data_IF_739006237889
#
_entry.id   IF_739006237889
#
_cell.length_a   1.000
_cell.length_b   1.000
_cell.length_c   1.000
_cell.angle_alpha   90.00
_cell.angle_beta   90.00
_cell.angle_gamma   90.00
#
_symmetry.space_group_name_H-M   'P 1'
#
loop_
_entity.id
_entity.type
_entity.pdbx_description
1 polymer ?
#
# COMPACT_ATOMS: atom_id res chain seq x y z
N UNK A 1 -36.98 -25.62 -11.42
CA UNK A 1 -35.86 -26.12 -11.31
C UNK A 1 -35.53 -26.70 -12.82
N UNK A 2 -34.61 -26.23 -13.26
CA UNK A 2 -33.99 -27.53 -14.76
C UNK A 2 -32.61 -28.36 -13.62
N UNK A 3 -33.20 -29.38 -13.96
CA UNK A 3 -31.92 -30.57 -14.24
C UNK A 3 -30.82 -30.26 -14.38
N UNK A 4 -29.39 -29.72 -13.18
CA UNK A 4 -28.40 -29.10 -14.02
C UNK A 4 -27.09 -30.13 -14.35
N UNK A 5 -27.56 -31.01 -15.12
CA UNK A 5 -26.85 -32.22 -15.67
C UNK A 5 -25.35 -31.52 -15.47
N UNK A 6 -24.26 -32.71 -14.86
CA UNK A 6 -23.25 -32.75 -14.21
C UNK A 6 -22.31 -32.02 -15.91
N UNK A 7 -21.60 -30.64 -15.53
CA UNK A 7 -20.15 -30.43 -16.62
C UNK A 7 -19.67 -31.56 -15.81
N UNK A 8 -19.39 -32.71 -16.31
CA UNK A 8 -18.52 -33.55 -16.09
C UNK A 8 -17.63 -33.62 -17.70
N UNK A 9 -16.77 -33.94 -17.23
CA UNK A 9 -15.41 -34.30 -18.88
C UNK A 9 -16.05 -35.64 -18.89
N UNK A 10 -16.71 -36.34 -18.53
CA UNK A 10 -17.48 -37.57 -19.15
C UNK A 10 -18.49 -37.40 -19.33
N UNK A 11 -18.51 -38.46 -20.59
CA UNK A 11 -19.80 -38.54 -21.60
C UNK A 11 -20.78 -38.65 -20.62
N UNK A 12 -22.10 -38.44 -21.36
CA UNK A 12 -23.65 -38.59 -21.03
C UNK A 12 -23.25 -40.31 -20.82
N UNK A 13 -23.51 -40.61 -19.61
CA UNK A 13 -23.86 -42.48 -19.60
C UNK A 13 -25.01 -42.45 -20.25
N UNK A 14 -25.10 -43.08 -21.85
CA UNK A 14 -25.97 -43.77 -22.31
C UNK A 14 -26.38 -45.06 -22.20
N UNK A 15 -28.05 -45.49 -21.41
CA UNK A 15 -28.48 -46.64 -20.66
C UNK A 15 -28.51 -47.23 -22.17
N UNK A 16 -27.47 -48.50 -22.59
CA UNK A 16 -27.03 -49.24 -23.38
C UNK A 16 -28.53 -50.30 -24.18
N UNK A 17 -29.73 -49.98 -23.40
CA UNK A 17 -30.46 -51.40 -23.56
C UNK A 17 -31.47 -51.09 -24.81
N UNK A 18 -31.85 -50.13 -25.66
CA UNK A 18 -32.50 -49.51 -26.75
C UNK A 18 -31.40 -48.76 -27.83
N UNK A 19 -30.24 -49.30 -28.27
CA UNK A 19 -30.32 -48.16 -29.26
C UNK A 19 -29.79 -49.74 -30.69
N UNK A 20 -30.05 -48.83 -31.45
CA UNK A 20 -30.00 -49.69 -32.93
C UNK A 20 -28.38 -49.61 -33.42
N UNK A 21 -27.57 -50.68 -34.19
CA UNK A 21 -26.55 -51.31 -34.51
C UNK A 21 -25.72 -50.13 -34.94
N UNK A 22 -26.58 -49.33 -36.20
CA UNK A 22 -25.78 -47.99 -36.40
C UNK A 22 -25.90 -46.97 -35.46
N UNK A 23 -26.44 -46.87 -34.23
CA UNK A 23 -26.37 -45.51 -33.64
C UNK A 23 -25.29 -45.96 -32.22
N UNK A 24 -24.94 -47.21 -32.11
CA UNK A 24 -23.95 -48.10 -31.25
C UNK A 24 -22.40 -47.88 -31.64
N UNK A 25 -22.41 -47.65 -33.08
CA UNK A 25 -21.29 -47.53 -33.78
C UNK A 25 -20.95 -45.99 -33.84
N UNK A 26 -21.73 -45.14 -34.10
CA UNK A 26 -21.80 -44.01 -33.93
C UNK A 26 -21.19 -43.14 -33.17
N UNK A 27 -21.80 -43.37 -31.28
CA UNK A 27 -21.81 -43.38 -30.49
C UNK A 27 -20.41 -43.51 -29.58
N UNK A 28 -19.30 -45.37 -30.23
CA UNK A 28 -18.36 -45.54 -30.00
C UNK A 28 -17.37 -44.33 -31.07
N UNK A 29 -17.73 -44.10 -32.24
CA UNK A 29 -16.59 -43.01 -33.17
C UNK A 29 -16.74 -41.93 -32.54
N UNK A 30 -18.02 -41.18 -31.97
CA UNK A 30 -17.65 -39.55 -31.20
C UNK A 30 -17.17 -39.76 -29.95
N UNK A 31 -17.31 -41.11 -29.47
CA UNK A 31 -16.98 -41.56 -27.74
C UNK A 31 -14.81 -41.10 -27.79
N UNK A 32 -14.70 -41.97 -29.30
CA UNK A 32 -13.23 -42.11 -29.22
C UNK A 32 -12.98 -41.12 -29.54
N UNK A 33 -13.35 -39.79 -30.41
CA UNK A 33 -13.01 -38.61 -30.84
C UNK A 33 -12.78 -37.62 -29.88
N UNK A 34 -14.07 -37.43 -28.76
CA UNK A 34 -13.99 -37.06 -27.91
C UNK A 34 -12.95 -36.99 -26.63
N UNK A 35 -12.49 -37.94 -26.38
CA UNK A 35 -11.42 -39.00 -25.59
C UNK A 35 -9.93 -38.32 -25.97
N UNK A 36 -9.75 -38.68 -27.85
CA UNK A 36 -8.34 -37.80 -28.26
C UNK A 36 -8.31 -36.69 -27.80
N UNK A 37 -9.33 -35.72 -28.10
CA UNK A 37 -9.39 -34.17 -28.08
C UNK A 37 -9.20 -33.71 -26.78
N UNK A 38 -10.29 -34.36 -25.70
CA UNK A 38 -9.73 -34.52 -24.25
C UNK A 38 -8.75 -34.16 -23.42
N UNK A 39 -7.73 -35.23 -24.48
CA UNK A 39 -6.43 -35.40 -24.26
C UNK A 39 -5.67 -34.31 -24.58
N UNK A 40 -6.31 -33.82 -25.34
CA UNK A 40 -5.35 -32.48 -25.93
C UNK A 40 -5.21 -31.64 -25.13
N UNK A 41 -6.28 -31.30 -24.58
CA UNK A 41 -6.30 -30.13 -23.81
C UNK A 41 -5.06 -29.94 -22.72
N UNK A 42 -4.39 -28.68 -22.64
CA UNK A 42 -3.78 -28.60 -21.37
C UNK A 42 -3.87 -28.72 -20.13
N UNK A 43 -2.95 -29.46 -18.81
CA UNK A 43 -3.87 -29.21 -17.87
C UNK A 43 -4.33 -28.12 -17.11
N UNK A 44 -3.90 -27.19 -17.24
CA UNK A 44 -4.55 -26.10 -16.63
C UNK A 44 -6.04 -25.75 -17.06
N UNK A 45 -5.92 -25.79 -18.44
CA UNK A 45 -7.30 -25.77 -19.42
C UNK A 45 -8.87 -26.71 -18.59
N UNK A 46 -8.28 -28.37 -18.52
CA UNK A 46 -8.75 -29.48 -17.80
C UNK A 46 -9.08 -28.93 -16.62
N UNK A 47 -8.62 -28.55 -15.38
CA UNK A 47 -8.26 -28.10 -14.47
C UNK A 47 -9.74 -27.03 -13.86
N UNK A 48 -9.46 -26.27 -14.93
CA UNK A 48 -10.66 -24.97 -15.31
C UNK A 48 -12.12 -25.44 -15.58
N UNK A 49 -12.02 -26.30 -16.33
CA UNK A 49 -13.29 -26.87 -17.23
C UNK A 49 -13.98 -27.83 -15.95
N UNK A 50 -13.11 -28.07 -15.24
CA UNK A 50 -13.41 -29.23 -14.51
C UNK A 50 -13.97 -28.42 -12.92
N UNK A 51 -13.21 -27.21 -12.85
CA UNK A 51 -13.72 -26.49 -11.65
C UNK A 51 -14.71 -25.55 -11.96
N UNK A 52 -15.32 -25.16 -12.90
CA UNK A 52 -15.82 -24.10 -13.32
C UNK A 52 -17.28 -23.98 -12.25
N UNK A 53 -17.60 -24.93 -12.72
CA UNK A 53 -18.91 -24.87 -11.38
C UNK A 53 -19.04 -25.15 -10.35
N UNK A 54 -18.06 -25.20 -9.41
CA UNK A 54 -17.23 -25.22 -8.02
C UNK A 54 -17.78 -23.11 -7.94
N UNK A 55 -16.56 -22.88 -8.96
CA UNK A 55 -16.09 -22.04 -8.83
C UNK A 55 -17.45 -20.42 -8.92
N UNK A 56 -18.34 -21.25 -10.22
CA UNK A 56 -19.33 -19.93 -10.06
C UNK A 56 -20.29 -20.32 -8.82
N UNK A 57 -20.41 -21.64 -8.29
CA UNK A 57 -21.34 -21.85 -7.06
C UNK A 57 -20.52 -21.19 -5.86
N UNK A 58 -19.07 -20.48 -5.90
CA UNK A 58 -18.77 -19.63 -4.76
C UNK A 58 -19.12 -18.50 -4.83
N UNK A 59 -19.61 -18.15 -6.10
CA UNK A 59 -19.66 -16.68 -6.37
C UNK A 59 -20.70 -15.99 -6.21
N UNK A 60 -21.79 -17.17 -6.93
CA UNK A 60 -23.17 -17.30 -6.33
C UNK A 60 -23.86 -17.27 -5.25
N UNK A 61 -23.46 -18.32 -4.15
CA UNK A 61 -23.93 -18.38 -2.71
C UNK A 61 -23.94 -16.82 -1.89
N UNK A 62 -24.11 -17.03 -0.85
CA UNK A 62 -24.40 -16.22 0.24
C UNK A 62 -23.01 -15.59 0.64
N UNK A 63 -21.98 -16.30 0.83
CA UNK A 63 -20.91 -15.99 1.47
C UNK A 63 -19.55 -16.35 0.46
N UNK A 64 -18.17 -15.64 0.27
CA UNK A 64 -17.35 -15.96 -0.28
C UNK A 64 -16.18 -16.67 0.61
N UNK A 65 -15.35 -17.49 0.52
CA UNK A 65 -14.68 -17.79 1.79
C UNK A 65 -13.28 -17.82 1.22
N UNK A 66 -12.23 -16.98 1.63
CA UNK A 66 -10.85 -17.41 1.15
C UNK A 66 -9.60 -16.96 2.18
N UNK A 67 -8.77 -17.64 2.15
CA UNK A 67 -7.50 -17.25 3.01
C UNK A 67 -6.53 -16.73 2.67
N UNK A 68 -6.16 -15.88 3.59
CA UNK A 68 -5.46 -15.17 3.16
C UNK A 68 -3.90 -14.90 4.92
N UNK A 69 -2.71 -15.34 4.28
CA UNK A 69 -2.03 -15.46 5.18
C UNK A 69 -2.34 -16.71 6.19
N UNK A 70 -3.05 -17.40 6.16
CA UNK A 70 -3.54 -18.70 7.32
C UNK A 70 -4.83 -18.08 8.04
N UNK A 71 -5.22 -16.80 7.58
CA UNK A 71 -6.72 -16.53 8.18
C UNK A 71 -7.99 -16.47 6.87
N UNK A 72 -9.09 -17.29 7.43
CA UNK A 72 -10.13 -17.54 6.61
C UNK A 72 -10.78 -16.11 6.51
N UNK A 73 -11.19 -15.19 5.64
CA UNK A 73 -11.75 -14.08 5.47
C UNK A 73 -13.41 -14.41 4.75
N UNK A 74 -14.27 -14.54 5.44
CA UNK A 74 -15.91 -14.50 4.96
C UNK A 74 -16.40 -13.00 4.38
N UNK A 75 -17.02 -13.00 3.02
CA UNK A 75 -17.65 -11.87 2.26
C UNK A 75 -18.30 -12.41 1.57
N UNK A 76 -19.63 -11.67 2.39
CA UNK A 76 -21.08 -11.55 1.77
C UNK A 76 -21.01 -11.43 0.47
N UNK A 77 -21.56 -12.24 -0.82
CA UNK A 77 -20.82 -12.15 -2.62
C UNK A 77 -22.16 -11.00 -2.66
N UNK A 78 -22.92 -10.74 -2.07
CA UNK A 78 -24.46 -9.83 -2.50
C UNK A 78 -24.46 -8.51 -1.12
N UNK A 79 -25.30 -7.24 -1.92
CA UNK A 79 -25.29 -6.34 -1.42
C UNK A 79 -26.97 -6.04 -1.19
N UNK A 80 -27.95 -5.92 -0.53
CA UNK A 80 -29.15 -5.87 -0.40
C UNK A 80 -29.63 -4.83 -0.76
N UNK A 81 -30.81 -4.19 -1.44
CA UNK A 81 -30.93 -2.94 -1.85
C UNK A 81 -32.12 -2.30 -1.11
N UNK A 82 -32.90 -1.42 -1.05
CA UNK A 82 -33.83 -0.99 -0.61
C UNK A 82 -34.96 -1.52 -0.64
N UNK A 83 -35.26 -1.97 -2.08
CA UNK A 83 -36.32 -2.69 -2.73
C UNK A 83 -36.14 -4.40 -2.61
N UNK A 84 -34.62 -4.83 -1.44
CA UNK A 84 -34.57 -5.69 -1.21
C UNK A 84 -34.06 -6.82 -2.35
N UNK A 85 -33.68 -6.28 -3.35
CA UNK A 85 -32.99 -7.15 -4.46
C UNK A 85 -31.22 -7.75 -3.65
N UNK A 86 -31.16 -8.37 -3.94
CA UNK A 86 -29.57 -9.19 -4.06
C UNK A 86 -28.60 -8.80 -4.87
N UNK A 87 -27.90 -7.62 -5.13
CA UNK A 87 -27.30 -7.02 -5.69
C UNK A 87 -25.78 -7.83 -6.03
N UNK A 88 -25.37 -8.79 -6.66
CA UNK A 88 -24.21 -9.16 -6.44
C UNK A 88 -23.31 -8.53 -6.56
N UNK A 89 -21.62 -8.72 -5.65
CA UNK A 89 -21.04 -7.95 -5.42
C UNK A 89 -19.96 -8.28 -7.02
N UNK A 90 -19.81 -9.44 -7.21
CA UNK A 90 -19.18 -10.16 -8.64
C UNK A 90 -20.36 -10.53 -9.79
N UNK A 91 -20.43 -9.81 -10.81
CA UNK A 91 -21.60 -11.15 -11.42
C UNK A 91 -21.00 -11.97 -12.43
N UNK A 92 -21.41 -12.80 -12.09
CA UNK A 92 -21.00 -14.58 -12.72
C UNK A 92 -21.31 -14.83 -14.20
N UNK A 93 -20.35 -14.63 -15.14
CA UNK A 93 -21.19 -15.28 -16.48
C UNK A 93 -21.91 -16.38 -16.76
N UNK A 94 -22.81 -16.71 -17.75
CA UNK A 94 -23.83 -17.65 -17.86
C UNK A 94 -23.92 -18.74 -19.24
N UNK A 95 -21.94 -18.64 -19.20
CA UNK A 95 -21.63 -19.20 -20.50
C UNK A 95 -21.98 -20.60 -20.11
N UNK A 96 -22.00 -21.39 -21.35
CA UNK A 96 -22.67 -23.41 -21.22
C UNK A 96 -21.57 -23.67 -22.28
N UNK A 97 -20.52 -23.06 -23.23
CA UNK A 97 -19.98 -23.58 -24.35
C UNK A 97 -18.31 -23.56 -23.38
N UNK A 98 -18.11 -24.64 -23.84
CA UNK A 98 -16.09 -24.95 -23.20
C UNK A 98 -15.09 -23.93 -23.74
N UNK A 99 -15.57 -23.33 -25.07
CA UNK A 99 -14.60 -22.87 -25.36
C UNK A 99 -14.62 -21.24 -24.96
N UNK A 100 -15.85 -20.79 -24.96
CA UNK A 100 -16.14 -19.41 -24.07
C UNK A 100 -15.96 -19.16 -23.08
N UNK A 101 -16.02 -20.15 -22.17
CA UNK A 101 -15.92 -20.39 -20.47
C UNK A 101 -13.98 -20.24 -20.17
N UNK A 102 -13.05 -21.25 -21.59
CA UNK A 102 -12.35 -20.92 -21.27
C UNK A 102 -11.40 -19.67 -21.82
N UNK A 103 -12.35 -19.03 -22.98
CA UNK A 103 -11.26 -17.96 -23.64
C UNK A 103 -11.99 -16.61 -22.52
N UNK A 104 -13.04 -16.56 -21.52
CA UNK A 104 -13.24 -15.74 -21.00
C UNK A 104 -12.09 -15.78 -19.14
N UNK A 105 -11.85 -16.70 -18.80
CA UNK A 105 -11.47 -17.69 -18.18
C UNK A 105 -10.20 -17.41 -18.12
N UNK A 106 -9.47 -17.35 -19.08
CA UNK A 106 -7.88 -16.83 -19.63
C UNK A 106 -7.45 -15.49 -19.96
N UNK A 107 -8.38 -14.56 -20.42
CA UNK A 107 -8.69 -13.15 -20.72
C UNK A 107 -8.38 -12.56 -19.42
N UNK A 108 -9.90 -12.63 -18.48
CA UNK A 108 -10.50 -11.41 -18.01
C UNK A 108 -10.86 -12.09 -16.94
N UNK A 109 -11.07 -13.57 -16.37
CA UNK A 109 -11.06 -14.32 -14.96
C UNK A 109 -12.20 -13.12 -13.76
N UNK A 110 -12.50 -14.01 -12.65
CA UNK A 110 -12.86 -13.50 -11.48
C UNK A 110 -11.70 -13.08 -11.04
N UNK A 111 -11.68 -11.38 -10.48
CA UNK A 111 -10.85 -11.08 -9.50
C UNK A 111 -10.30 -11.98 -8.40
N UNK A 112 -8.82 -11.15 -8.67
CA UNK A 112 -8.15 -12.22 -7.34
C UNK A 112 -7.51 -13.42 -7.91
N UNK A 113 -7.63 -13.56 -9.41
CA UNK A 113 -7.51 -14.68 -10.55
C UNK A 113 -6.47 -14.36 -11.50
N UNK A 114 -5.77 -15.23 -12.13
CA UNK A 114 -5.19 -14.60 -13.13
C UNK A 114 -6.34 -14.70 -14.24
N UNK A 115 -6.24 -13.87 -15.39
CA UNK A 115 -4.57 -13.03 -15.54
C UNK A 115 -4.74 -11.38 -14.77
N UNK A 116 -5.95 -11.32 -13.79
CA UNK A 116 -6.28 -10.30 -12.66
C UNK A 116 -7.00 -9.37 -13.63
N UNK A 117 -7.17 -9.54 -14.51
CA UNK A 117 -7.57 -8.14 -15.22
C UNK A 117 -8.79 -7.83 -14.70
N UNK A 118 -9.97 -8.12 -13.68
CA UNK A 118 -11.34 -7.64 -13.13
C UNK A 118 -10.25 -7.35 -11.81
N UNK A 119 -9.39 -7.54 -11.67
CA UNK A 119 -8.66 -6.61 -10.06
C UNK A 119 -7.39 -7.83 -9.64
N UNK A 120 -6.59 -7.70 -8.44
CA UNK A 120 -5.53 -8.46 -8.22
C UNK A 120 -6.31 -8.98 -6.71
N UNK A 121 -7.03 -8.58 -6.07
CA UNK A 121 -7.37 -9.20 -4.59
C UNK A 121 -9.30 -9.77 -5.02
N UNK A 122 -9.38 -10.55 -4.58
CA UNK A 122 -10.81 -11.05 -4.91
C UNK A 122 -11.79 -10.30 -4.52
N UNK A 123 -11.91 -9.74 -3.45
CA UNK A 123 -12.90 -8.42 -3.40
C UNK A 123 -12.44 -6.91 -3.08
N UNK A 124 -12.80 -6.32 -2.94
CA UNK A 124 -12.48 -4.65 -2.40
C UNK A 124 -12.44 -4.82 -1.07
N UNK A 125 -11.52 -3.88 -0.11
CA UNK A 125 -11.69 -3.67 0.88
C UNK A 125 -13.00 -3.47 1.97
N UNK A 126 -13.08 -3.98 2.78
CA UNK A 126 -14.97 -3.08 3.73
C UNK A 126 -14.55 -2.07 4.56
N UNK A 127 -13.42 -2.22 5.19
CA UNK A 127 -12.57 -0.88 6.30
C UNK A 127 -11.60 -0.16 5.80
N UNK A 128 -11.57 -0.03 4.00
CA UNK A 128 -10.47 0.99 4.03
C UNK A 128 -10.98 1.62 2.68
N UNK A 129 -11.47 3.08 2.82
CA UNK A 129 -11.76 3.73 1.58
C UNK A 129 -10.28 3.80 0.54
N UNK A 130 -10.03 3.56 -0.55
CA UNK A 130 -9.01 4.39 -1.48
C UNK A 130 -8.68 5.27 -1.48
N UNK A 131 -9.83 6.29 -0.78
CA UNK A 131 -8.97 7.96 -0.78
C UNK A 131 -7.96 8.01 -0.22
N UNK A 132 -7.42 8.81 -1.14
CA UNK A 132 -6.04 9.30 -0.36
C UNK A 132 -5.21 10.66 -0.97
N UNK A 133 -4.86 11.64 0.36
CA UNK A 133 -5.36 12.85 0.43
C UNK A 133 -4.69 13.58 0.33
N UNK A 134 -4.26 14.04 -0.89
CA UNK A 134 -2.68 14.74 -1.36
C UNK A 134 -3.01 16.36 -0.51
N UNK A 135 -1.84 16.48 0.22
CA UNK A 135 -1.56 17.37 0.99
C UNK A 135 0.07 17.90 0.93
N UNK A 136 0.24 19.38 0.75
CA UNK A 136 1.42 19.96 0.89
C UNK A 136 1.26 21.41 1.03
N UNK A 137 1.85 22.30 1.63
CA UNK A 137 1.37 23.80 1.91
C UNK A 137 2.89 24.42 3.35
N UNK A 138 3.31 25.34 2.31
CA UNK A 138 4.27 25.76 3.83
C UNK A 138 5.23 25.00 4.02
N UNK A 139 5.33 25.27 5.45
CA UNK A 139 6.30 24.21 6.69
C UNK A 139 5.70 23.12 7.15
N UNK A 140 6.89 22.01 7.33
CA UNK A 140 5.63 20.73 8.18
C UNK A 140 4.99 20.91 8.91
N UNK A 141 4.40 21.93 9.85
CA UNK A 141 3.16 22.10 10.52
C UNK A 141 2.20 22.60 10.27
N UNK A 142 2.08 23.06 9.39
CA UNK A 142 0.79 23.59 8.11
C UNK A 142 0.39 22.04 7.55
N UNK A 143 1.39 21.21 6.85
CA UNK A 143 1.06 20.44 6.07
C UNK A 143 0.45 19.20 7.40
N UNK A 144 1.14 19.07 8.35
CA UNK A 144 1.06 18.23 9.34
C UNK A 144 -0.48 18.62 10.06
N UNK A 145 -1.00 19.78 10.63
CA UNK A 145 -2.26 20.13 10.76
C UNK A 145 -2.98 19.60 10.08
N UNK A 146 -2.98 20.25 7.99
CA UNK A 146 -4.31 19.20 7.49
C UNK A 146 -4.02 18.10 7.06
N UNK A 147 -3.05 17.28 7.50
CA UNK A 147 -3.21 16.11 7.45
C UNK A 147 -4.19 15.65 8.26
N UNK A 148 -3.79 15.75 9.74
CA UNK A 148 -4.88 15.60 10.67
C UNK A 148 -6.00 16.49 10.59
N UNK A 149 -6.43 17.35 10.15
CA UNK A 149 -8.04 17.78 9.30
C UNK A 149 -7.90 16.51 8.25
N UNK A 150 -7.46 16.13 7.47
CA UNK A 150 -8.41 15.38 6.60
C UNK A 150 -8.53 13.85 6.82
N UNK A 151 -7.42 13.47 7.79
CA UNK A 151 -7.76 12.52 8.40
C UNK A 151 -8.47 11.88 9.58
N UNK A 152 -9.36 13.20 10.16
CA UNK A 152 -10.03 13.44 11.35
C UNK A 152 -11.14 12.28 11.35
N UNK A 153 -11.57 11.30 11.97
CA UNK A 153 -12.54 10.36 12.17
C UNK A 153 -12.59 9.21 11.52
N UNK A 154 -11.12 9.01 10.72
CA UNK A 154 -11.51 8.23 9.23
C UNK A 154 -10.28 7.07 10.27
N UNK A 155 -11.29 5.43 10.03
CA UNK A 155 -10.57 4.72 10.99
C UNK A 155 -8.49 3.99 9.99
N UNK A 156 -8.61 4.76 8.81
CA UNK A 156 -7.44 4.42 8.59
C UNK A 156 -6.46 6.07 8.12
N UNK A 157 -5.15 6.14 8.27
CA UNK A 157 -4.52 7.55 7.53
C UNK A 157 -3.54 6.78 6.39
N UNK A 158 -4.44 7.75 5.33
CA UNK A 158 -3.57 7.41 3.97
C UNK A 158 -3.12 8.92 3.32
N UNK A 159 -1.77 9.24 3.41
CA UNK A 159 -1.25 10.28 3.97
C UNK A 159 -0.96 10.42 2.15
N UNK A 160 -1.01 11.69 1.36
CA UNK A 160 -0.34 11.85 0.35
C UNK A 160 0.54 13.64 0.48
N UNK A 161 2.25 13.06 0.42
CA UNK A 161 2.79 14.37 0.62
C UNK A 161 3.38 15.15 -0.64
N UNK A 162 3.29 15.99 -0.96
CA UNK A 162 3.60 16.90 -1.85
C UNK A 162 4.55 17.75 -1.46
N UNK A 163 5.73 18.09 -2.36
CA UNK A 163 7.01 18.80 -1.92
C UNK A 163 6.81 20.28 -2.50
N UNK A 164 7.55 21.55 -1.99
CA UNK A 164 7.94 22.32 -2.75
C UNK A 164 8.64 22.27 -3.96
N UNK A 165 8.93 23.27 -4.45
CA UNK A 165 10.07 22.84 -5.46
C UNK A 165 11.30 23.26 -5.20
N UNK A 166 11.92 23.55 -4.20
CA UNK A 166 12.98 23.48 -3.16
C UNK A 166 13.31 22.56 -2.95
N UNK A 167 12.23 21.25 -2.13
CA UNK A 167 13.06 20.09 -1.52
C UNK A 167 12.67 19.22 -2.89
N UNK A 168 11.66 19.52 -4.18
CA UNK A 168 12.12 18.89 -5.26
C UNK A 168 13.45 18.31 -5.65
N UNK A 169 13.78 19.75 -5.69
CA UNK A 169 15.15 19.57 -6.78
C UNK A 169 16.46 19.72 -5.76
N UNK A 170 15.93 18.98 -4.49
CA UNK A 170 17.09 18.63 -3.49
C UNK A 170 17.96 19.70 -3.13
N UNK A 171 17.34 21.31 -2.73
CA UNK A 171 18.24 21.84 -2.32
C UNK A 171 17.69 22.42 -0.56
N UNK A 172 18.44 23.33 -0.16
CA UNK A 172 18.33 23.56 0.76
C UNK A 172 17.40 25.20 1.11
N UNK A 173 16.23 25.52 2.07
CA UNK A 173 15.96 26.93 1.97
C UNK A 173 16.90 28.08 1.93
N UNK A 174 17.18 28.70 0.98
CA UNK A 174 17.76 29.93 1.29
C UNK A 174 17.19 31.72 1.31
N UNK A 175 17.76 32.52 1.54
CA UNK A 175 17.59 33.94 1.37
C UNK A 175 17.87 34.31 0.43
N UNK A 176 18.72 33.37 -0.95
CA UNK A 176 18.57 33.89 -2.17
C UNK A 176 17.02 34.09 -3.07
N UNK A 177 17.28 35.28 -3.48
CA UNK A 177 15.78 35.52 -3.95
C UNK A 177 15.16 34.65 -5.24
N UNK A 178 15.83 33.77 -5.73
CA UNK A 178 15.50 32.42 -6.88
C UNK A 178 14.90 31.37 -5.75
N UNK A 179 15.49 31.22 -4.67
CA UNK A 179 15.02 30.27 -3.94
C UNK A 179 14.35 30.68 -2.98
N UNK A 180 14.05 31.23 -2.66
CA UNK A 180 13.20 32.33 -1.08
C UNK A 180 11.91 32.26 -1.43
N UNK A 181 11.50 32.78 -2.81
CA UNK A 181 10.32 33.20 -3.33
C UNK A 181 9.72 31.92 -3.60
N UNK A 182 9.99 30.56 -3.51
CA UNK A 182 9.31 29.30 -3.36
C UNK A 182 9.41 28.47 -2.42
N UNK A 183 9.75 28.29 -1.66
CA UNK A 183 10.02 28.32 0.24
C UNK A 183 8.23 28.01 0.13
N UNK A 184 7.94 26.16 0.47
CA UNK A 184 6.74 26.11 0.90
C UNK A 184 5.51 26.65 -0.03
N UNK A 185 5.93 27.60 -1.43
CA UNK A 185 5.03 27.06 -2.40
C UNK A 185 4.81 25.89 -3.22
N UNK A 186 3.33 25.70 -3.66
CA UNK A 186 2.82 24.07 -3.94
C UNK A 186 3.57 22.90 -3.36
N UNK A 187 3.56 23.20 -2.26
CA UNK A 187 4.19 21.70 -1.60
C UNK A 187 5.18 22.03 -0.10
N UNK A 188 4.81 21.13 0.49
CA UNK A 188 5.92 21.78 1.76
C UNK A 188 7.26 21.60 1.92
N UNK A 189 7.88 22.74 2.37
CA UNK A 189 8.80 22.53 2.47
C UNK A 189 9.78 21.84 3.17
N UNK A 190 11.00 20.19 3.56
CA UNK A 190 11.43 19.94 4.16
C UNK A 190 13.13 19.89 3.66
N UNK A 191 13.50 20.21 4.53
CA UNK A 191 15.21 20.17 4.49
C UNK A 191 15.81 19.56 5.39
N UNK A 192 15.38 18.98 6.53
CA UNK A 192 15.83 18.68 7.43
C UNK A 192 15.11 16.92 7.74
N UNK A 193 15.86 15.82 8.64
CA UNK A 193 15.28 14.62 9.35
C UNK A 193 13.66 15.37 10.30
N UNK A 194 14.59 16.59 11.09
CA UNK A 194 13.77 17.43 12.36
C UNK A 194 12.04 18.01 11.07
N UNK A 195 12.51 18.58 10.42
CA UNK A 195 10.83 18.52 9.59
C UNK A 195 10.39 17.45 9.17
N UNK A 196 10.82 16.39 8.80
CA UNK A 196 9.99 14.98 8.36
C UNK A 196 9.34 14.40 9.71
N UNK A 197 9.62 14.79 10.86
CA UNK A 197 9.25 14.12 12.33
C UNK A 197 8.33 15.73 12.34
N UNK A 198 8.33 16.56 12.26
CA UNK A 198 6.91 17.22 12.23
C UNK A 198 5.93 17.11 11.28
N UNK A 199 6.50 16.88 10.20
CA UNK A 199 5.45 16.63 9.52
C UNK A 199 4.59 15.44 9.36
N UNK A 200 5.49 14.55 9.83
CA UNK A 200 4.56 13.29 10.19
C UNK A 200 4.04 12.84 11.99
N UNK A 201 4.34 13.77 12.79
CA UNK A 201 4.19 13.67 13.77
C UNK A 201 2.54 13.35 14.49
N UNK A 202 2.09 12.78 15.31
CA UNK A 202 0.87 12.21 15.62
C UNK A 202 0.26 11.31 14.70
N UNK A 203 0.75 10.91 13.53
CA UNK A 203 0.93 9.92 12.91
C UNK A 203 1.64 8.61 12.93
N UNK A 204 1.20 7.04 13.32
CA UNK A 204 2.35 6.43 14.00
C UNK A 204 2.37 6.16 12.49
N UNK A 205 3.46 6.16 11.76
CA UNK A 205 4.15 5.57 11.07
C UNK A 205 4.57 3.90 10.62
N UNK A 206 4.02 3.37 11.76
CA UNK A 206 4.40 1.68 11.65
C UNK A 206 2.91 1.27 12.04
N UNK A 207 1.96 1.56 12.37
CA UNK A 207 0.91 1.09 12.46
C UNK A 207 0.28 0.37 11.33
N UNK A 208 -0.42 -0.47 11.16
CA UNK A 208 -1.12 -1.08 9.93
C UNK A 208 -2.51 -0.39 9.47
N UNK A 209 -2.93 0.79 10.16
CA UNK A 209 -4.12 1.77 9.87
C UNK A 209 -3.36 3.05 8.81
N UNK A 210 -1.61 3.18 8.75
CA UNK A 210 -1.38 4.27 8.78
C UNK A 210 -0.41 3.88 7.71
N UNK A 211 -0.47 4.72 5.99
CA UNK A 211 0.44 4.48 5.14
C UNK A 211 0.86 6.00 4.54
N UNK A 212 1.63 6.22 3.96
CA UNK A 212 2.55 7.24 3.78
C UNK A 212 2.31 7.26 2.19
N UNK A 213 2.40 8.15 1.21
CA UNK A 213 2.83 8.47 -0.04
C UNK A 213 3.68 9.36 -0.41
N UNK A 214 4.85 9.59 -0.94
CA UNK A 214 5.52 10.82 -1.23
C UNK A 214 5.78 10.68 -2.43
N UNK A 215 5.30 12.13 -2.99
CA UNK A 215 5.47 12.68 -4.14
C UNK A 215 6.82 13.02 -4.81
N UNK A 216 8.10 12.26 -4.61
CA UNK A 216 9.47 12.82 -4.55
C UNK A 216 10.12 11.75 -5.65
N UNK A 217 11.11 12.56 -6.69
CA UNK A 217 11.97 11.92 -7.78
C UNK A 217 13.60 12.47 -7.95
N UNK A 218 13.86 13.41 -7.60
CA UNK A 218 15.40 13.24 -8.02
C UNK A 218 15.83 13.19 -6.72
N UNK A 219 15.89 13.68 -5.43
CA UNK A 219 16.24 13.64 -4.19
C UNK A 219 15.62 12.27 -3.26
N UNK A 220 14.45 11.38 -4.08
CA UNK A 220 13.95 10.61 -3.36
C UNK A 220 14.50 9.77 -2.18
N UNK A 221 16.00 9.35 -2.46
CA UNK A 221 16.60 8.65 -1.72
C UNK A 221 16.77 9.25 -0.29
N UNK A 222 16.80 10.56 -0.46
CA UNK A 222 17.64 11.06 0.61
C UNK A 222 16.03 11.31 1.56
N UNK A 223 15.12 12.20 0.79
CA UNK A 223 13.56 11.53 1.66
C UNK A 223 13.12 10.68 2.38
N UNK A 224 13.31 9.92 1.17
CA UNK A 224 13.21 8.51 2.11
C UNK A 224 13.68 8.15 3.51
N UNK A 225 15.30 8.28 3.39
CA UNK A 225 15.98 8.04 4.70
C UNK A 225 15.34 9.14 5.46
N UNK A 226 15.35 10.76 5.38
CA UNK A 226 14.10 11.20 6.59
C UNK A 226 13.16 10.67 7.07
N UNK A 227 11.95 10.36 5.98
CA UNK A 227 10.90 9.32 6.43
C UNK A 227 11.22 8.22 7.13
N UNK A 228 12.09 7.59 7.12
CA UNK A 228 12.73 6.08 7.45
C UNK A 228 12.76 6.63 8.97
N UNK A 229 13.94 7.13 8.91
CA UNK A 229 14.52 7.90 10.46
C UNK A 229 13.27 8.41 11.50
N UNK A 230 12.87 9.12 10.61
CA UNK A 230 11.28 9.61 11.49
C UNK A 230 10.76 8.37 11.97
N UNK A 231 10.40 7.58 11.23
CA UNK A 231 9.69 6.35 11.72
C UNK A 231 10.61 5.67 12.69
N UNK A 232 11.91 5.22 12.69
CA UNK A 232 12.88 4.57 13.89
C UNK A 232 12.55 5.21 14.56
N UNK A 233 12.25 6.55 15.02
CA UNK A 233 12.57 7.14 16.13
C UNK A 233 11.19 7.26 16.97
N UNK A 234 10.14 7.40 16.13
CA UNK A 234 8.70 7.09 16.46
C UNK A 234 8.86 5.35 17.71
N UNK A 235 9.41 4.69 16.84
CA UNK A 235 9.36 3.69 17.67
C UNK A 235 10.58 3.70 18.98
N UNK A 236 11.50 4.14 18.90
CA UNK A 236 12.43 4.86 19.99
C UNK A 236 11.73 5.66 20.91
N UNK A 237 10.44 6.62 20.68
CA UNK A 237 10.09 6.86 21.27
C UNK A 237 8.54 6.50 21.99
N UNK A 238 8.60 5.29 21.39
CA UNK A 238 7.52 4.36 22.15
C UNK A 238 8.25 3.76 23.14
N UNK A 239 9.68 3.06 22.90
CA UNK A 239 10.08 2.42 24.17
C UNK A 239 10.36 3.23 25.08
N UNK A 240 10.78 4.77 25.16
CA UNK A 240 11.13 5.48 26.02
C UNK A 240 9.66 5.73 26.86
N UNK A 241 8.75 6.02 26.54
CA UNK A 241 7.42 5.84 26.88
C UNK A 241 7.11 4.79 27.57
N UNK A 242 7.34 3.53 27.39
CA UNK A 242 6.49 2.04 27.95
C UNK A 242 7.48 1.99 28.90
N UNK A 243 9.19 2.10 28.86
CA UNK A 243 9.73 2.24 29.83
C UNK A 243 9.92 3.05 30.74
N UNK A 244 9.24 4.28 30.86
CA UNK A 244 8.84 5.31 31.28
C UNK A 244 10.71 6.23 31.72
N UNK A 245 11.33 6.86 30.43
CA UNK A 245 12.63 7.07 30.66
C UNK A 245 12.60 8.55 29.82
N UNK A 246 11.36 8.70 29.58
CA UNK A 246 10.99 10.30 29.56
C UNK A 246 11.25 11.09 30.01
N UNK A 247 11.96 11.25 31.34
CA UNK A 247 12.16 12.29 32.22
C UNK A 247 14.24 12.71 31.95
N UNK A 248 14.88 10.85 31.67
CA UNK A 248 15.86 11.15 31.83
C UNK A 248 16.19 11.87 30.60
N UNK A 249 16.23 11.50 29.13
CA UNK A 249 15.69 11.83 27.87
C UNK A 249 16.19 13.18 27.61
N UNK A 250 14.93 13.66 28.15
CA UNK A 250 14.49 14.98 28.17
C UNK A 250 15.39 16.26 29.00
N UNK A 251 15.83 15.16 30.10
CA UNK A 251 17.20 16.06 30.88
C UNK A 251 18.07 15.57 30.45
N UNK A 252 18.85 14.88 29.35
CA UNK A 252 20.02 14.80 28.36
C UNK A 252 19.60 15.60 27.07
N UNK A 253 18.67 15.96 26.49
CA UNK A 253 17.94 16.76 25.77
C UNK A 253 18.29 18.35 25.58
N UNK A 254 17.97 18.52 26.95
CA UNK A 254 18.13 19.93 27.56
C UNK A 254 19.44 20.31 27.86
N UNK A 255 19.92 18.97 28.64
CA UNK A 255 21.67 19.52 28.63
C UNK A 255 22.49 19.76 27.33
N UNK A 256 22.07 19.00 25.99
CA UNK A 256 22.70 19.05 24.76
C UNK A 256 22.49 20.86 24.90
N UNK A 257 21.19 20.66 24.21
CA UNK A 257 21.00 22.47 23.79
C UNK A 257 21.58 23.61 24.67
N UNK A 258 21.64 23.13 25.68
CA UNK A 258 22.39 23.98 26.77
C UNK A 258 23.59 24.22 26.64
N UNK A 259 24.62 22.95 26.53
CA UNK A 259 25.72 22.99 26.02
C UNK A 259 26.02 23.65 24.59
N UNK A 260 25.26 23.75 23.80
CA UNK A 260 25.80 23.94 22.39
C UNK A 260 24.71 25.70 22.10
N UNK A 261 24.20 26.18 23.49
CA UNK A 261 23.95 27.66 23.52
C UNK A 261 22.58 27.81 22.60
N UNK A 262 21.82 26.71 21.95
CA UNK A 262 20.54 27.23 20.93
C UNK A 262 19.24 26.64 21.74
N UNK A 263 18.35 26.75 21.39
CA UNK A 263 17.45 26.45 22.07
C UNK A 263 16.85 25.34 21.33
N UNK A 264 15.92 24.41 21.94
CA UNK A 264 15.61 22.74 21.45
C UNK A 264 14.84 23.24 20.34
N UNK A 265 14.29 22.55 19.48
CA UNK A 265 13.75 22.62 17.97
C UNK A 265 11.81 22.23 19.01
N UNK A 266 10.94 22.83 18.33
CA UNK A 266 9.61 22.69 19.10
C UNK A 266 9.07 22.83 17.60
N UNK A 267 7.95 21.95 18.07
CA UNK A 267 6.49 22.05 17.03
C UNK A 267 5.85 23.42 17.09
N UNK A 268 5.78 24.33 16.02
CA UNK A 268 5.46 25.41 15.66
C UNK A 268 3.95 25.40 15.29
N UNK A 269 2.55 25.42 15.61
CA UNK A 269 1.47 26.09 14.97
C UNK A 269 1.68 27.37 14.43
N UNK A 270 1.73 27.68 13.36
CA UNK A 270 1.88 29.14 12.55
C UNK A 270 0.13 29.61 12.44
N UNK A 271 -0.94 29.14 12.94
CA UNK A 271 -2.18 29.05 12.54
C UNK A 271 -2.17 30.64 13.34
N UNK A 272 -2.92 31.78 12.82
CA UNK A 272 -3.41 33.09 13.38
C UNK A 272 -4.10 32.65 14.40
N UNK A 273 -3.03 33.34 16.21
CA UNK A 273 -3.62 32.70 17.58
C UNK A 273 -3.82 31.76 18.08
N UNK A 274 -2.68 30.68 17.52
CA UNK A 274 -2.55 29.22 18.41
C UNK A 274 -1.32 29.52 19.24
N UNK A 275 -1.50 29.35 20.83
CA UNK A 275 -0.20 29.10 21.14
C UNK A 275 1.17 28.38 20.69
N UNK A 276 2.38 28.98 20.84
CA UNK A 276 3.31 27.87 20.37
C UNK A 276 3.54 26.51 21.05
N UNK A 277 3.13 26.03 20.31
CA UNK A 277 3.31 24.04 20.88
C UNK A 277 1.99 23.19 21.07
N UNK A 278 0.95 23.94 20.55
CA UNK A 278 -0.49 24.08 20.19
C UNK A 278 -0.61 22.88 19.35
N UNK A 279 -0.81 21.63 19.80
CA UNK A 279 -0.74 20.71 18.78
C UNK A 279 -2.06 20.17 17.99
N UNK A 280 -2.59 20.27 16.54
CA UNK A 280 -3.49 19.75 15.70
C UNK A 280 -4.71 18.98 16.52
N UNK A 281 -6.39 19.02 16.24
CA UNK A 281 -7.47 17.98 16.40
C UNK A 281 -6.64 16.95 16.22
N UNK A 282 -6.85 15.72 17.12
CA UNK A 282 -6.36 14.43 17.02
C UNK A 282 -4.97 13.84 16.96
N UNK A 283 -4.04 15.09 17.27
CA UNK A 283 -2.71 14.99 17.54
C UNK A 283 -2.55 14.41 18.90
N UNK A 284 -1.72 13.11 18.75
CA UNK A 284 -1.33 12.50 20.05
C UNK A 284 0.33 13.14 21.04
N UNK A 285 1.02 13.55 20.15
CA UNK A 285 2.22 14.00 20.55
C UNK A 285 3.26 12.89 19.73
N UNK A 286 3.32 11.59 19.40
CA UNK A 286 3.81 11.25 18.64
C UNK A 286 5.21 12.01 17.59
N UNK A 287 6.28 11.31 17.95
CA UNK A 287 7.33 11.94 17.23
C UNK A 287 8.13 13.14 17.50
N UNK A 288 7.59 13.71 18.96
CA UNK A 288 7.77 14.93 19.29
C UNK A 288 8.73 15.11 20.08
N UNK A 289 9.25 13.87 20.87
CA UNK A 289 9.82 14.02 22.10
C UNK A 289 11.15 13.97 21.30
N UNK A 290 11.79 13.32 20.36
CA UNK A 290 12.71 13.37 19.71
C UNK A 290 12.92 14.57 18.56
N UNK A 291 12.45 15.74 18.91
CA UNK A 291 12.48 16.95 17.99
C UNK A 291 13.83 17.13 18.49
N UNK A 292 15.50 17.46 16.98
CA UNK A 292 16.79 18.19 17.80
C UNK A 292 17.80 16.95 17.69
N UNK A 293 17.01 15.81 17.89
CA UNK A 293 18.07 14.50 18.55
C UNK A 293 17.70 13.20 17.59
N UNK A 294 18.51 11.95 17.74
CA UNK A 294 18.22 10.55 16.77
C UNK A 294 18.07 9.94 17.97
N UNK A 295 17.60 8.59 18.15
CA UNK A 295 17.26 8.01 18.94
C UNK A 295 19.00 7.02 19.30
N UNK A 296 19.74 7.25 18.46
CA UNK A 296 20.85 6.34 18.64
C UNK A 296 21.44 7.43 19.66
N UNK A 297 21.49 8.40 19.82
CA UNK A 297 21.86 9.63 20.65
C UNK A 297 21.49 9.79 22.32
N UNK A 298 20.55 8.67 22.39
CA UNK A 298 19.71 8.86 23.72
C UNK A 298 19.06 7.67 23.91
N UNK A 299 19.14 6.45 23.60
CA UNK A 299 19.56 5.06 23.46
C UNK A 299 20.12 4.58 23.67
N UNK A 300 20.25 3.14 24.23
CA UNK A 300 22.00 2.01 24.23
C UNK A 300 21.85 1.66 22.31
N UNK A 301 22.67 1.36 21.69
CA UNK A 301 23.12 0.67 20.81
C UNK A 301 22.23 -0.38 20.56
N UNK A 302 22.20 -1.62 20.87
CA UNK A 302 21.41 -2.43 21.33
C UNK A 302 19.59 -2.65 21.38
N UNK A 303 18.76 -1.30 21.87
CA UNK A 303 17.83 -1.06 22.22
C UNK A 303 17.27 -0.30 20.95
N UNK A 304 18.23 1.37 20.02
CA UNK A 304 18.19 1.41 18.75
C UNK A 304 18.02 0.73 17.95
N UNK A 305 18.65 -0.67 17.78
CA UNK A 305 18.70 -1.76 16.94
C UNK A 305 17.82 -2.08 16.66
N UNK A 306 17.20 -2.67 17.89
CA UNK A 306 15.61 -3.13 17.95
C UNK A 306 14.69 -2.38 17.52
N UNK A 307 14.40 -1.01 17.77
CA UNK A 307 13.81 -0.12 17.46
C UNK A 307 13.62 0.40 15.61
N UNK A 308 15.14 -0.05 15.26
CA UNK A 308 14.91 0.48 14.19
C UNK A 308 15.04 -0.67 13.24
N UNK A 309 15.19 -1.97 13.68
CA UNK A 309 14.56 -3.07 12.93
C UNK A 309 13.05 -3.28 12.80
N UNK A 310 12.21 -2.91 13.90
CA UNK A 310 10.70 -2.96 13.81
C UNK A 310 10.22 -2.60 13.61
N UNK A 311 10.69 -0.73 13.12
CA UNK A 311 10.32 0.18 12.33
C UNK A 311 9.98 -0.24 10.44
N UNK A 312 11.21 -0.52 10.25
CA UNK A 312 11.77 -1.19 8.86
C UNK A 312 10.84 -1.97 8.51
N UNK A 313 10.78 -3.10 9.33
CA UNK A 313 9.63 -4.55 9.37
C UNK A 313 8.95 -4.19 8.80
N UNK A 314 7.79 -3.38 9.79
CA UNK A 314 6.61 -2.25 9.67
C UNK A 314 5.83 -1.35 8.87
N UNK A 315 6.71 -0.54 9.02
CA UNK A 315 6.65 0.74 8.17
C UNK A 315 5.84 0.70 6.63
N UNK A 316 4.76 1.64 6.69
CA UNK A 316 4.05 1.05 5.21
C UNK A 316 4.41 2.85 4.32
N UNK A 317 4.33 2.10 3.34
CA UNK A 317 3.98 3.65 2.40
C UNK A 317 4.52 3.27 1.16
N UNK A 318 4.96 4.51 0.24
CA UNK A 318 5.61 4.37 -1.03
C UNK A 318 6.66 6.14 -1.66
N UNK A 319 7.40 6.00 -2.17
CA UNK A 319 8.03 7.01 -2.34
C UNK A 319 8.02 6.68 -4.34
N UNK A 320 8.04 7.81 -4.91
CA UNK A 320 7.01 7.74 -6.51
C UNK A 320 8.39 7.44 -6.90
N UNK A 321 9.98 8.17 -6.94
CA UNK A 321 10.77 7.67 -7.58
C UNK A 321 11.11 6.82 -8.92
N UNK A 322 10.22 7.55 -9.43
CA UNK A 322 10.16 6.93 -11.04
C UNK A 322 11.06 8.12 -11.93
N UNK A 323 12.24 7.53 -12.29
CA UNK A 323 13.27 8.33 -12.69
C UNK A 323 13.13 8.46 -14.12
N UNK A 324 12.99 7.54 -14.91
CA UNK A 324 12.50 7.41 -16.31
C UNK A 324 11.70 8.45 -16.97
N UNK A 325 10.52 8.57 -16.05
CA UNK A 325 9.16 9.34 -16.50
C UNK A 325 9.97 11.08 -16.27
N UNK A 326 10.95 11.27 -15.57
CA UNK A 326 11.42 12.10 -15.28
C UNK A 326 12.43 12.86 -16.08
N UNK A 327 13.14 11.76 -17.18
CA UNK A 327 13.62 12.34 -18.26
C UNK A 327 13.15 11.82 -19.46
N UNK A 328 11.98 11.34 -19.54
CA UNK A 328 10.71 11.16 -20.92
C UNK A 328 9.59 12.66 -20.77
N UNK A 329 9.07 13.29 -19.61
CA UNK A 329 8.27 14.03 -19.46
C UNK A 329 8.67 15.41 -18.45
N UNK A 330 8.51 14.86 -17.12
CA UNK A 330 8.63 15.72 -15.94
C UNK A 330 9.61 16.57 -15.84
N UNK A 331 10.57 16.38 -16.13
CA UNK A 331 12.06 17.14 -15.65
C UNK A 331 12.55 17.94 -14.87
N UNK A 332 12.27 17.16 -13.53
CA UNK A 332 13.02 17.52 -12.43
C UNK A 332 13.91 16.08 -12.28
N UNK A 333 14.93 15.39 -12.83
CA UNK A 333 16.07 15.12 -12.96
C UNK A 333 16.92 15.82 -12.70
N UNK A 334 17.96 15.64 -11.34
CA UNK A 334 18.88 16.66 -10.70
C UNK A 334 20.23 15.57 -11.07
N UNK A 335 20.52 14.30 -11.04
CA UNK A 335 21.53 13.79 -11.03
C UNK A 335 21.54 12.70 -12.80
N UNK A 336 22.80 12.51 -12.83
CA UNK A 336 22.62 11.61 -14.30
C UNK A 336 21.89 10.32 -14.30
N UNK A 337 20.81 10.13 -15.10
CA UNK A 337 19.89 8.83 -15.44
C UNK A 337 20.67 7.96 -14.70
N UNK A 338 21.55 7.67 -15.21
CA UNK A 338 22.65 5.81 -14.74
C UNK A 338 23.12 6.29 -13.20
N UNK A 339 23.40 7.41 -12.21
CA UNK A 339 23.22 7.40 -10.82
C UNK A 339 22.12 7.73 -10.82
N UNK A 340 21.10 8.32 -10.64
CA UNK A 340 19.76 8.05 -9.97
C UNK A 340 19.26 6.81 -10.02
N UNK A 341 19.01 5.87 -11.00
CA UNK A 341 19.05 4.30 -11.19
C UNK A 341 19.79 3.67 -10.68
N UNK A 342 21.78 3.72 -10.02
CA UNK A 342 22.04 3.05 -9.51
C UNK A 342 21.35 3.28 -7.83
N UNK A 343 21.42 4.22 -7.79
CA UNK A 343 20.66 4.65 -6.31
C UNK A 343 18.88 4.23 -5.57
N UNK A 344 18.78 3.98 -7.39
CA UNK A 344 17.06 3.50 -7.05
C UNK A 344 17.70 1.58 -6.67
N UNK A 345 18.45 1.05 -7.27
CA UNK A 345 19.29 -0.01 -6.90
C UNK A 345 19.54 -0.16 -5.27
N UNK A 346 20.56 0.47 -5.13
CA UNK A 346 20.74 0.55 -3.85
C UNK A 346 19.72 0.69 -2.75
N UNK A 347 18.91 1.42 -2.81
CA UNK A 347 17.51 1.46 -2.15
C UNK A 347 16.77 0.45 -1.72
N UNK A 348 16.51 -0.65 -3.35
CA UNK A 348 15.97 -1.60 -3.56
C UNK A 348 16.85 -3.01 -2.68
N UNK A 349 18.36 -3.13 -3.07
CA UNK A 349 19.03 -3.93 -2.12
C UNK A 349 19.15 -3.83 -0.21
N UNK A 350 19.49 -2.14 0.25
CA UNK A 350 18.78 -1.92 1.14
C UNK A 350 17.45 -2.57 2.02
N UNK A 351 16.36 -2.12 1.22
CA UNK A 351 15.45 -2.90 1.18
C UNK A 351 14.71 -4.24 1.94
N UNK A 352 15.67 -5.15 1.04
CA UNK A 352 15.91 -6.40 1.38
C UNK A 352 16.56 -6.77 2.03
N UNK A 353 17.62 -6.32 2.57
CA UNK A 353 18.60 -6.61 3.28
C UNK A 353 18.33 -6.45 5.50
N UNK A 354 17.35 -5.27 4.62
CA UNK A 354 16.37 -4.88 6.19
C UNK A 354 14.95 -5.58 6.05
N UNK A 355 14.38 -6.21 5.22
CA UNK A 355 13.24 -6.85 5.42
C UNK A 355 12.20 -5.71 5.68
N UNK A 356 12.23 -4.79 4.82
CA UNK A 356 11.39 -3.60 4.21
C UNK A 356 10.38 -4.09 3.34
N UNK A 357 9.30 -4.98 3.35
CA UNK A 357 8.79 -5.68 2.58
C UNK A 357 6.96 -4.93 2.53
N UNK A 358 6.57 -3.70 3.32
CA UNK A 358 5.55 -2.62 3.42
C UNK A 358 5.56 -1.28 2.47
N UNK A 359 6.83 -1.50 2.43
CA UNK A 359 7.34 0.02 1.36
C UNK A 359 7.37 -0.53 0.25
N UNK A 360 6.61 0.83 -0.40
CA UNK A 360 7.03 0.79 -1.89
C UNK A 360 7.72 1.37 -2.35
N UNK A 361 9.33 1.08 -2.63
CA UNK A 361 10.51 2.02 -3.01
C UNK A 361 10.27 2.68 -4.82
N UNK A 362 9.28 2.32 -5.17
CA UNK A 362 9.41 3.29 -6.57
C UNK A 362 7.67 2.65 -7.27
N UNK A 363 7.24 4.14 -7.95
CA UNK A 363 5.91 3.81 -8.47
C UNK A 363 5.81 4.09 -10.03
N UNK A 364 5.88 3.13 -10.85
CA UNK A 364 6.00 3.47 -12.10
C UNK A 364 5.32 4.40 -12.86
#
# INVERSE_FOLDING_TARGET
MAEFETLTLSPPHVNGHQMSSSRAAAYDALHAEYERLLAQLEPDVRRLLERWREELAAYQGEDYVYTVRGREIHVRNHHESLSRLKIPKIATPRFHDWGDIVRWAMQENFPGKFPYTAGVYPFKRQNEDPTRMFAGEGGPERTNKRFHYLSYGMPAARLSTAFDSVTLYGEDPDRRPDIYGKIGNAGVSVATIDDAKKLYSGFDLCAPTTSVSMTINGPAPMILAFFLNAAIDQECEKYIREQRLTEQVERRIEQLYRSLGLPRPVYRNIAAGAAAGELPQGHNGLGLLLLGVRGDEVLPADIYAECKRRALETVRGTVQADILKEDQAQNTCIFSTEFALRMMGDVQEYFIANNVRNFYSVSI
#
